data_IF_014879995612
#
_entry.id   IF_014879995612
#
_cell.length_a   1.000
_cell.length_b   1.000
_cell.length_c   1.000
_cell.angle_alpha   90.00
_cell.angle_beta   90.00
_cell.angle_gamma   90.00
#
_symmetry.space_group_name_H-M   'P 1'
#
loop_
_entity.id
_entity.type
_entity.pdbx_description
1 polymer ?
#
# COMPACT_ATOMS: atom_id res chain seq x y z
N UNK A 1 -13.10 7.84 -9.19
CA UNK A 1 -11.69 8.20 -8.40
C UNK A 1 -11.13 9.14 -7.29
N UNK A 2 -11.25 9.16 -6.46
CA UNK A 2 -10.62 9.83 -5.49
C UNK A 2 -9.40 10.32 -5.54
N UNK A 3 -8.79 11.51 -5.55
CA UNK A 3 -7.70 11.74 -5.62
C UNK A 3 -6.72 11.73 -4.76
N UNK A 4 -7.02 11.62 -3.01
CA UNK A 4 -6.84 11.06 -2.23
C UNK A 4 -6.37 9.72 -1.87
N UNK A 5 -7.39 8.64 -2.35
CA UNK A 5 -7.15 7.24 -2.21
C UNK A 5 -5.62 6.78 -3.16
N UNK A 6 -5.79 7.56 -4.39
CA UNK A 6 -4.67 7.89 -5.39
C UNK A 6 -3.22 7.98 -4.99
N UNK A 7 -3.43 9.30 -4.34
CA UNK A 7 -2.40 9.46 -3.58
C UNK A 7 -1.97 8.73 -2.73
N UNK A 8 -2.21 7.83 -1.64
CA UNK A 8 -2.04 7.43 -0.52
C UNK A 8 -1.65 5.85 -1.55
N UNK A 9 -1.92 5.55 -2.45
CA UNK A 9 -1.80 4.07 -3.18
C UNK A 9 0.29 4.26 -3.97
N UNK A 10 -0.04 5.48 -4.57
CA UNK A 10 1.05 6.56 -5.13
C UNK A 10 2.06 6.24 -3.86
N UNK A 11 1.71 7.01 -2.97
CA UNK A 11 2.79 7.09 -2.13
C UNK A 11 3.15 5.09 -1.49
N UNK A 12 2.50 4.68 -1.03
CA UNK A 12 2.76 3.17 -0.51
C UNK A 12 3.44 2.43 -1.85
N UNK A 13 3.28 2.22 -3.18
CA UNK A 13 4.11 1.75 -4.09
C UNK A 13 5.67 2.24 -3.87
N UNK A 14 5.61 4.14 -4.08
CA UNK A 14 7.15 4.57 -4.04
C UNK A 14 7.96 3.44 -2.92
N UNK A 15 7.36 3.77 -1.48
CA UNK A 15 7.88 3.30 -0.30
C UNK A 15 8.40 1.82 -0.85
N UNK A 16 7.64 0.50 -1.26
CA UNK A 16 7.40 -0.30 -1.24
C UNK A 16 9.10 -0.51 -2.32
N UNK A 17 8.77 0.10 -3.75
CA UNK A 17 10.06 0.62 -4.76
C UNK A 17 11.30 1.14 -4.14
N UNK A 18 11.43 1.94 -3.12
CA UNK A 18 12.65 2.15 -1.75
C UNK A 18 13.23 1.10 -1.58
N UNK A 19 12.41 0.47 -0.57
CA UNK A 19 12.36 -0.86 0.15
C UNK A 19 13.22 -2.26 -0.30
N UNK A 20 12.62 -2.09 -1.63
CA UNK A 20 13.42 -2.86 -2.90
C UNK A 20 14.46 -2.80 -3.32
N UNK A 21 15.02 -1.32 -3.34
CA UNK A 21 16.30 -1.23 -4.22
C UNK A 21 17.49 -0.62 -3.15
N UNK A 22 16.70 -0.69 -1.45
CA UNK A 22 17.61 -0.91 -0.47
C UNK A 22 18.28 -2.10 0.14
N UNK A 23 17.13 -3.53 -0.12
CA UNK A 23 17.61 -4.81 -0.21
C UNK A 23 18.22 -5.59 -0.69
N UNK A 24 18.39 -5.28 -2.39
CA UNK A 24 18.58 -5.35 -3.54
C UNK A 24 20.66 -4.42 -3.41
N UNK A 25 21.14 -3.64 -2.11
CA UNK A 25 22.18 -3.78 -2.07
C UNK A 25 23.07 -4.67 -1.14
N UNK A 26 24.39 -4.88 -1.43
CA UNK A 26 25.06 -6.36 -1.07
C UNK A 26 25.64 -5.62 0.43
N UNK A 27 25.53 -4.41 0.85
CA UNK A 27 25.52 -3.98 1.79
C UNK A 27 24.58 -4.14 3.06
N UNK A 28 23.38 -4.20 2.97
CA UNK A 28 22.77 -4.34 4.30
C UNK A 28 22.72 -5.90 4.93
N UNK A 29 22.96 -5.04 6.48
CA UNK A 29 22.82 -6.23 7.49
C UNK A 29 21.73 -7.34 7.56
N UNK A 30 21.87 -7.92 8.03
CA UNK A 30 20.46 -9.17 7.78
C UNK A 30 19.11 -8.11 8.88
N UNK A 31 19.96 -8.07 10.33
CA UNK A 31 18.29 -7.74 10.90
C UNK A 31 17.71 -6.64 10.60
N UNK A 32 18.57 -5.65 9.09
CA UNK A 32 17.94 -4.44 8.98
C UNK A 32 17.24 -4.82 7.73
N UNK A 33 17.63 -5.96 7.03
CA UNK A 33 16.95 -6.43 5.59
C UNK A 33 15.33 -6.99 6.34
N UNK A 34 15.47 -7.47 7.55
CA UNK A 34 14.39 -8.11 8.50
C UNK A 34 13.29 -7.06 8.72
N UNK A 35 13.75 -6.05 9.21
CA UNK A 35 13.22 -3.91 9.73
C UNK A 35 12.24 -4.17 8.40
N UNK A 36 13.21 -3.83 7.39
CA UNK A 36 12.55 -3.77 5.47
C UNK A 36 11.37 -4.25 5.54
N UNK A 37 11.56 -5.89 5.35
CA UNK A 37 11.10 -6.97 5.13
C UNK A 37 9.28 -6.45 5.70
N UNK A 38 9.15 -6.24 7.44
CA UNK A 38 8.45 -6.49 7.82
C UNK A 38 7.24 -4.89 7.27
N UNK A 39 8.23 -3.68 7.09
CA UNK A 39 7.89 -2.48 6.68
C UNK A 39 7.21 -2.93 5.27
N UNK A 40 7.43 -3.55 4.48
CA UNK A 40 6.73 -4.04 3.29
C UNK A 40 5.45 -4.85 3.38
N UNK A 41 5.67 -5.13 4.38
CA UNK A 41 4.50 -6.36 5.06
C UNK A 41 3.03 -5.52 5.00
N UNK A 42 3.58 -4.69 6.27
CA UNK A 42 2.72 -3.08 6.70
C UNK A 42 1.80 -2.10 5.63
N UNK A 43 3.08 -1.83 4.72
CA UNK A 43 2.45 -0.81 3.54
C UNK A 43 1.89 -2.04 2.66
N UNK A 44 2.19 -3.59 2.31
CA UNK A 44 1.24 -4.17 1.58
C UNK A 44 -0.58 -4.49 2.28
N UNK A 45 -0.50 -4.91 3.46
CA UNK A 45 -2.06 -4.57 4.21
C UNK A 45 -2.77 -3.53 4.10
N UNK A 46 -1.64 -2.27 4.66
CA UNK A 46 -2.44 -0.89 4.30
C UNK A 46 -2.96 -0.52 2.40
N UNK A 47 -2.35 -1.26 1.53
CA UNK A 47 -3.26 -1.48 -0.15
C UNK A 47 -3.88 -1.77 0.12
N UNK A 48 -3.98 -2.98 0.58
CA UNK A 48 -5.56 -4.04 0.68
C UNK A 48 -6.26 -3.03 1.45
N UNK A 49 -6.35 -2.65 2.56
CA UNK A 49 -7.30 -1.89 3.31
C UNK A 49 -7.90 -0.66 2.26
N UNK A 50 -7.00 0.04 1.84
CA UNK A 50 -7.28 1.46 1.01
C UNK A 50 -8.52 0.66 -0.64
N UNK A 51 -8.03 -0.72 -0.73
CA UNK A 51 -8.80 -1.20 -1.73
C UNK A 51 -10.33 -1.56 -1.20
N UNK A 52 -9.71 -1.95 -0.22
CA UNK A 52 -11.76 -2.17 0.41
C UNK A 52 -12.74 -1.35 0.60
N UNK A 53 -11.79 -0.31 1.06
CA UNK A 53 -12.63 1.21 1.36
C UNK A 53 -13.10 1.77 -0.20
N UNK A 54 -11.99 1.63 -0.96
CA UNK A 54 -12.59 2.41 -2.36
C UNK A 54 -13.76 0.97 -2.99
N UNK A 55 -14.02 0.22 -3.01
CA UNK A 55 -15.01 -0.78 -3.28
C UNK A 55 -16.12 -0.31 -2.25
N UNK A 56 -16.18 -0.27 -0.75
CA UNK A 56 -17.34 -0.40 -0.13
C UNK A 56 -17.82 1.50 -0.76
N UNK A 57 -17.17 2.31 -0.63
CA UNK A 57 -17.53 3.32 -1.44
C UNK A 57 -18.08 3.92 -2.79
N UNK A 58 -17.56 2.73 -3.54
CA UNK A 58 -18.27 2.86 -4.92
C UNK A 58 -19.56 1.72 -5.01
N UNK A 59 -19.79 0.32 -3.73
CA UNK A 59 -21.06 -0.14 -3.86
C UNK A 59 -22.29 0.34 -3.25
N UNK A 60 -22.06 1.74 -3.03
CA UNK A 60 -22.95 2.50 -2.33
C UNK A 60 -24.12 3.00 -2.78
N UNK A 61 -24.28 3.22 -4.16
CA UNK A 61 -25.19 3.75 -4.98
C UNK A 61 -26.51 2.74 -5.78
N UNK A 62 -26.71 1.58 -5.55
CA UNK A 62 -27.91 0.71 -6.23
C UNK A 62 -28.99 1.20 -5.65
N UNK A 63 -29.04 1.43 -4.33
CA UNK A 63 -30.35 1.20 -3.48
C UNK A 63 -31.20 2.39 -2.65
N UNK A 64 -31.53 3.16 -4.06
CA UNK A 64 -33.05 3.78 -4.17
C UNK A 64 -33.66 4.53 -5.07
N UNK A 65 -34.19 3.55 -6.24
CA UNK A 65 -35.17 4.39 -6.65
C UNK A 65 -36.57 3.38 -7.10
N UNK A 66 -37.33 3.37 -5.64
CA UNK A 66 -38.60 3.32 -5.73
C UNK A 66 -39.45 4.16 -5.93
#
# INVERSE_FOLDING_TARGET
MDVASDRSFTEIRSRLEEIASQVRGDDIALDKALDLYDEAVKLGMMATELLEVIEEDDSGNVDKQV
#
